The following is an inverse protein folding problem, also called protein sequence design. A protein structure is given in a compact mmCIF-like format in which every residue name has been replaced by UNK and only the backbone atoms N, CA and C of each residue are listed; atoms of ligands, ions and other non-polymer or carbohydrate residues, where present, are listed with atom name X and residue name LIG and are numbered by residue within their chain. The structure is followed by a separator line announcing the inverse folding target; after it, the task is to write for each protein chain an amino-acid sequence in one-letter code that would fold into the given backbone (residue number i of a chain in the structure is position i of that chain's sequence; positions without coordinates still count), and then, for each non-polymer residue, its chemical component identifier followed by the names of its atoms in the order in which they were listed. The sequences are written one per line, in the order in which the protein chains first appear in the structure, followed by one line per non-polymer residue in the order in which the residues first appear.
data_IF_772621660899
#
_entry.id   IF_772621660899
#
_cell.length_a   1.000
_cell.length_b   1.000
_cell.length_c   1.000
_cell.angle_alpha   90.00
_cell.angle_beta   90.00
_cell.angle_gamma   90.00
#
_symmetry.space_group_name_H-M   'P 1'
#
loop_
_entity.id
_entity.type
_entity.pdbx_description
1 polymer ?
#
# COMPACT_ATOMS: atom_id res chain seq x y z
N UNK A 1 -18.15 -15.39 107.38
CA UNK A 1 -16.86 -15.46 106.73
C UNK A 1 -17.26 -15.43 105.42
N UNK A 2 -16.70 -14.41 104.47
CA UNK A 2 -17.69 -13.77 102.92
C UNK A 2 -16.85 -14.54 102.14
N UNK A 3 -17.12 -15.12 101.42
CA UNK A 3 -16.35 -15.43 100.07
C UNK A 3 -17.14 -14.46 98.61
N UNK A 4 -16.34 -13.42 98.46
CA UNK A 4 -16.58 -12.97 97.24
C UNK A 4 -16.22 -13.58 95.77
N UNK A 5 -16.98 -13.81 95.20
CA UNK A 5 -16.71 -14.25 93.68
C UNK A 5 -16.44 -13.14 92.95
N UNK A 6 -15.52 -13.38 91.95
CA UNK A 6 -15.07 -12.00 91.08
C UNK A 6 -15.70 -12.42 89.83
N UNK A 7 -16.83 -12.02 88.57
CA UNK A 7 -16.92 -11.88 87.41
C UNK A 7 -16.24 -11.62 86.91
N UNK A 8 -15.45 -12.30 85.69
CA UNK A 8 -14.73 -12.06 84.92
C UNK A 8 -15.34 -11.58 83.77
N UNK A 9 -15.79 -10.78 82.42
CA UNK A 9 -16.41 -10.21 81.35
C UNK A 9 -15.46 -10.39 80.47
N UNK A 10 -15.32 -11.46 79.50
CA UNK A 10 -14.60 -11.88 78.09
C UNK A 10 -14.78 -10.65 77.69
N UNK A 11 -14.52 -9.85 76.98
CA UNK A 11 -14.85 -8.65 75.82
C UNK A 11 -14.36 -9.62 74.43
N UNK A 12 -15.30 -10.28 73.39
CA UNK A 12 -15.15 -10.92 72.53
C UNK A 12 -14.77 -9.44 71.18
N UNK A 13 -13.68 -9.42 70.83
CA UNK A 13 -13.22 -8.59 69.83
C UNK A 13 -13.59 -8.93 68.33
N UNK A 14 -14.94 -8.56 68.18
CA UNK A 14 -15.03 -9.14 66.56
C UNK A 14 -14.23 -8.72 65.36
N UNK A 15 -12.69 -9.09 64.63
CA UNK A 15 -12.67 -8.87 63.70
C UNK A 15 -13.44 -8.72 62.48
N UNK A 16 -13.71 -8.13 61.89
CA UNK A 16 -14.32 -7.63 60.30
C UNK A 16 -13.16 -8.19 59.77
N UNK A 17 -12.98 -9.15 58.86
CA UNK A 17 -12.32 -9.25 57.51
C UNK A 17 -12.93 -9.18 56.60
N UNK A 18 -12.47 -7.41 56.29
CA UNK A 18 -13.03 -6.75 54.59
C UNK A 18 -11.93 -7.48 53.70
N UNK A 19 -12.88 -8.32 52.91
CA UNK A 19 -12.52 -9.26 51.53
C UNK A 19 -11.36 -7.92 50.79
N UNK A 20 -10.05 -8.07 50.76
CA UNK A 20 -9.61 -7.03 49.60
C UNK A 20 -9.92 -7.59 48.30
N UNK A 21 -10.56 -6.35 47.85
CA UNK A 21 -10.52 -6.01 46.44
C UNK A 21 -9.51 -6.92 45.68
N UNK A 22 -9.89 -7.80 44.92
CA UNK A 22 -8.43 -8.21 43.64
C UNK A 22 -7.87 -7.07 43.15
N UNK A 23 -6.81 -6.63 43.30
CA UNK A 23 -6.38 -5.88 42.25
C UNK A 23 -6.09 -6.82 40.99
N UNK A 24 -7.27 -6.51 40.08
CA UNK A 24 -6.64 -7.26 38.79
C UNK A 24 -5.29 -6.39 37.89
N UNK A 25 -4.32 -7.50 38.31
CA UNK A 25 -3.24 -7.58 37.69
C UNK A 25 -3.47 -7.16 36.50
N UNK A 26 -3.05 -6.10 35.50
CA UNK A 26 -2.87 -5.84 34.08
C UNK A 26 -2.71 -7.39 33.62
N UNK A 27 -3.38 -8.03 32.96
CA UNK A 27 -2.98 -9.21 31.94
C UNK A 27 -2.00 -8.60 31.37
N UNK A 28 -0.32 -9.52 31.85
CA UNK A 28 0.23 -9.16 30.52
C UNK A 28 0.46 -9.33 29.69
N UNK A 29 0.13 -8.61 28.63
CA UNK A 29 -0.08 -8.28 27.00
C UNK A 29 0.48 -9.32 26.89
N UNK A 30 0.04 -10.06 25.88
CA UNK A 30 0.12 -11.63 25.62
C UNK A 30 1.13 -10.98 24.44
N UNK A 31 1.95 -11.76 24.33
CA UNK A 31 3.78 -11.90 23.70
C UNK A 31 2.43 -11.80 21.99
N UNK A 32 2.23 -10.58 21.60
CA UNK A 32 1.33 -10.93 19.90
C UNK A 32 2.33 -9.86 19.22
N UNK A 33 2.09 -11.31 17.76
CA UNK A 33 3.07 -10.36 16.66
C UNK A 33 2.13 -9.10 16.44
N UNK A 34 3.60 -7.71 16.04
CA UNK A 34 3.19 -6.48 15.73
C UNK A 34 3.06 -6.82 14.28
N UNK A 35 2.47 -6.11 13.34
CA UNK A 35 2.08 -6.01 12.03
C UNK A 35 2.19 -4.17 11.82
N UNK A 36 2.78 -4.12 10.54
CA UNK A 36 3.19 -3.17 9.91
C UNK A 36 2.44 -2.89 8.66
N UNK A 37 1.72 -1.79 8.76
CA UNK A 37 0.66 -1.47 7.25
C UNK A 37 1.44 -0.04 6.98
N UNK A 38 1.28 0.07 5.58
CA UNK A 38 1.59 1.40 4.46
C UNK A 38 0.18 2.09 4.34
N UNK A 39 0.10 3.18 5.08
CA UNK A 39 -1.34 3.64 5.28
C UNK A 39 -0.82 5.52 4.39
N UNK A 40 -1.55 5.68 3.10
CA UNK A 40 -1.55 7.07 2.75
C UNK A 40 -3.32 7.97 3.17
N UNK A 41 -3.18 8.72 3.70
CA UNK A 41 -4.32 9.68 4.23
C UNK A 41 -3.96 10.86 2.88
N UNK A 42 -5.01 11.27 2.41
CA UNK A 42 -4.79 12.50 1.46
C UNK A 42 -6.34 12.94 1.75
N UNK A 43 -6.33 14.08 1.37
CA UNK A 43 -7.30 15.04 1.62
C UNK A 43 -7.76 15.38 0.17
N UNK A 44 -9.18 15.98 0.32
CA UNK A 44 -10.33 15.80 -1.54
C UNK A 44 -9.41 15.93 -2.40
N UNK A 45 -8.42 17.02 -2.01
CA UNK A 45 -7.44 17.73 -3.16
C UNK A 45 -6.45 16.50 -3.95
N UNK A 46 -6.30 15.59 -3.32
CA UNK A 46 -4.92 14.62 -3.15
C UNK A 46 -4.06 15.18 -2.24
N UNK A 47 -3.94 15.87 -1.88
CA UNK A 47 -2.68 16.26 -0.86
C UNK A 47 -2.41 15.32 0.11
N UNK A 48 -1.54 15.04 0.36
CA UNK A 48 -1.00 14.33 1.53
C UNK A 48 -1.16 14.58 2.60
N UNK A 49 -1.93 13.89 4.15
CA UNK A 49 -2.21 14.85 5.27
C UNK A 49 -1.46 14.24 6.32
N UNK A 50 -0.17 15.03 6.83
CA UNK A 50 0.39 14.69 7.69
C UNK A 50 0.45 15.31 9.44
N UNK A 51 1.12 14.73 10.05
CA UNK A 51 1.03 15.04 11.32
C UNK A 51 -0.06 13.91 12.60
N UNK A 52 -0.28 13.11 12.00
CA UNK A 52 -1.15 12.09 12.12
C UNK A 52 -0.70 11.08 13.48
N UNK A 53 -1.48 10.63 14.21
CA UNK A 53 -1.15 9.76 15.41
C UNK A 53 -1.57 8.62 15.77
N UNK A 54 -1.24 7.84 16.93
CA UNK A 54 -2.43 6.80 16.81
C UNK A 54 -3.78 6.66 17.41
N UNK A 55 -4.05 8.05 17.64
CA UNK A 55 -5.01 8.52 18.18
C UNK A 55 -6.38 8.86 16.71
N UNK A 56 -5.43 8.90 15.69
CA UNK A 56 -5.72 8.96 14.21
C UNK A 56 -6.84 7.82 13.64
N UNK A 57 -5.91 6.55 13.76
CA UNK A 57 -6.17 5.74 12.83
C UNK A 57 -7.00 4.56 13.87
N UNK A 58 -7.98 3.68 13.24
CA UNK A 58 -8.73 2.75 13.62
C UNK A 58 -8.30 1.42 12.74
N UNK A 59 -7.74 0.66 12.98
CA UNK A 59 -7.36 -0.89 12.36
C UNK A 59 -8.07 -1.67 12.71
N UNK A 60 -8.62 -2.48 11.75
CA UNK A 60 -9.61 -3.82 11.92
C UNK A 60 -9.47 -4.83 11.01
N UNK A 61 -9.28 -5.83 11.85
CA UNK A 61 -9.11 -7.52 10.71
C UNK A 61 -10.31 -8.03 10.94
N UNK A 62 -10.95 -8.68 9.65
CA UNK A 62 -12.41 -9.47 10.08
C UNK A 62 -13.06 -8.87 10.64
N UNK A 63 -13.20 -7.12 10.79
CA UNK A 63 -14.27 -6.53 11.30
C UNK A 63 -13.64 -6.33 13.19
N UNK A 64 -12.70 -7.34 13.50
CA UNK A 64 -12.23 -7.26 14.83
C UNK A 64 -11.26 -5.52 14.99
N UNK A 65 -11.17 -5.01 15.88
CA UNK A 65 -10.39 -3.82 15.94
C UNK A 65 -9.08 -4.21 16.83
N UNK A 66 -8.02 -3.56 16.07
CA UNK A 66 -6.77 -3.98 16.75
C UNK A 66 -6.08 -2.64 17.45
N UNK A 67 -5.63 -3.19 18.25
CA UNK A 67 -5.07 -1.70 18.85
C UNK A 67 -3.49 -1.38 17.79
N UNK A 68 -3.90 0.21 17.99
CA UNK A 68 -2.71 0.64 17.19
C UNK A 68 -1.56 0.71 18.13
N UNK A 69 -0.40 0.55 17.88
CA UNK A 69 0.69 0.61 18.49
C UNK A 69 1.71 2.03 18.43
N UNK A 70 1.75 1.95 17.19
CA UNK A 70 2.53 3.41 16.73
C UNK A 70 2.12 3.34 15.18
N UNK A 71 2.51 4.88 14.99
CA UNK A 71 1.98 5.57 14.05
C UNK A 71 3.49 6.40 13.61
N UNK A 72 4.14 5.90 12.33
CA UNK A 72 5.12 7.14 12.43
C UNK A 72 5.40 7.69 10.45
N UNK A 73 5.94 8.40 10.02
CA UNK A 73 6.49 8.50 8.59
C UNK A 73 7.08 7.32 7.97
N UNK A 74 6.45 6.63 6.90
CA UNK A 74 7.04 5.47 6.29
C UNK A 74 8.20 6.10 5.79
N UNK A 75 9.58 5.57 6.49
CA UNK A 75 11.24 5.82 5.72
C UNK A 75 11.86 4.65 5.33
N UNK A 76 11.55 3.70 5.28
CA UNK A 76 12.09 2.39 4.67
C UNK A 76 12.20 2.90 3.39
N UNK A 77 13.56 2.86 2.66
CA UNK A 77 13.74 3.06 1.46
C UNK A 77 12.72 1.88 0.34
N UNK A 78 11.61 2.48 -0.60
CA UNK A 78 11.23 2.08 -2.00
C UNK A 78 11.95 1.51 -2.44
N UNK A 79 11.35 0.00 -3.40
CA UNK A 79 12.09 -0.72 -4.83
C UNK A 79 10.54 -0.09 -5.84
N UNK A 80 10.89 0.73 -6.87
CA UNK A 80 9.50 0.85 -7.54
C UNK A 80 10.06 0.27 -9.06
N UNK A 81 9.23 -0.33 -9.17
CA UNK A 81 9.35 -1.08 -10.75
C UNK A 81 8.23 0.31 -11.29
N UNK A 82 8.54 1.23 -12.45
CA UNK A 82 7.74 1.94 -12.91
C UNK A 82 7.44 1.30 -14.43
N UNK A 83 6.52 0.60 -15.04
CA UNK A 83 5.83 0.19 -16.21
C UNK A 83 5.43 1.29 -16.95
N UNK A 84 6.13 1.71 -17.98
CA UNK A 84 5.40 2.78 -19.05
C UNK A 84 5.39 2.07 -20.51
N UNK A 85 3.99 2.32 -21.04
CA UNK A 85 3.06 1.79 -21.82
C UNK A 85 3.94 2.95 -23.24
N UNK A 86 4.66 2.03 -23.59
CA UNK A 86 5.27 2.46 -25.07
C UNK A 86 4.42 2.23 -26.23
N UNK A 87 3.41 1.73 -26.32
CA UNK A 87 2.74 1.38 -27.28
C UNK A 87 2.11 2.48 -28.29
N UNK A 88 1.72 2.12 -29.70
CA UNK A 88 1.38 2.93 -30.61
C UNK A 88 0.50 4.20 -29.39
N UNK A 89 -0.64 3.41 -28.79
CA UNK A 89 -1.39 4.88 -27.83
C UNK A 89 -0.26 5.48 -27.45
N UNK A 90 0.40 5.50 -27.36
CA UNK A 90 1.18 6.81 -26.24
C UNK A 90 2.17 7.79 -27.11
N UNK A 91 2.03 7.73 -28.79
CA UNK A 91 2.39 8.45 -29.39
C UNK A 91 2.08 9.99 -29.08
N UNK A 92 0.98 10.35 -29.14
CA UNK A 92 0.56 11.96 -29.11
C UNK A 92 1.49 12.14 -27.28
N UNK A 93 1.43 11.10 -26.19
CA UNK A 93 1.66 11.63 -24.59
C UNK A 93 2.95 11.60 -24.70
N UNK A 94 4.46 11.02 -25.22
CA UNK A 94 5.50 10.98 -25.68
C UNK A 94 6.49 12.27 -24.55
N UNK A 95 5.97 13.23 -25.19
CA UNK A 95 6.39 14.47 -24.43
C UNK A 95 6.16 14.53 -22.97
N UNK A 96 4.92 14.52 -22.57
CA UNK A 96 4.40 14.61 -21.27
C UNK A 96 4.68 13.17 -20.46
N UNK A 97 5.01 12.45 -21.12
CA UNK A 97 5.64 10.92 -20.16
C UNK A 97 7.14 11.72 -20.23
N UNK A 98 7.64 11.73 -20.85
CA UNK A 98 9.07 12.51 -20.88
C UNK A 98 9.32 13.81 -19.39
N UNK A 99 8.62 13.94 -19.36
CA UNK A 99 8.39 15.24 -18.19
C UNK A 99 8.22 14.84 -16.96
N UNK A 100 6.71 14.37 -17.07
CA UNK A 100 6.26 13.92 -15.91
C UNK A 100 6.95 12.95 -15.36
N UNK A 101 7.83 11.72 -15.70
CA UNK A 101 9.00 10.87 -15.32
C UNK A 101 10.16 11.39 -14.90
N UNK A 102 10.56 12.32 -15.71
CA UNK A 102 11.59 13.09 -14.62
C UNK A 102 11.53 13.81 -13.83
N UNK A 103 10.20 14.52 -13.71
CA UNK A 103 10.16 15.44 -12.31
C UNK A 103 9.32 14.12 -11.10
N UNK A 104 9.05 12.93 -11.47
CA UNK A 104 8.87 12.37 -10.52
C UNK A 104 10.35 11.42 -10.10
N UNK A 105 10.94 11.19 -11.21
CA UNK A 105 12.43 10.62 -10.63
C UNK A 105 12.87 11.54 -9.79
N UNK A 106 13.03 12.80 -10.16
CA UNK A 106 13.83 14.07 -9.14
C UNK A 106 13.79 14.00 -8.13
N UNK A 107 11.68 13.95 -7.88
CA UNK A 107 11.18 14.11 -6.47
C UNK A 107 11.35 12.69 -5.71
N UNK A 108 11.50 11.57 -6.59
CA UNK A 108 12.13 10.47 -5.58
C UNK A 108 13.51 10.29 -5.15
N UNK A 109 14.23 10.81 -5.96
CA UNK A 109 15.86 11.23 -5.32
C UNK A 109 16.49 10.53 -4.36
N UNK A 110 17.19 9.83 -3.89
CA UNK A 110 18.01 9.41 -2.37
C UNK A 110 16.59 8.04 -2.18
N UNK A 111 15.17 8.29 -2.13
CA UNK A 111 14.46 7.73 -1.49
C UNK A 111 13.66 6.44 -2.04
N UNK A 112 14.19 6.07 -3.22
CA UNK A 112 14.09 5.04 -4.05
C UNK A 112 15.36 4.37 -4.66
N UNK A 113 15.15 3.00 -4.93
CA UNK A 113 15.58 2.22 -5.99
C UNK A 113 14.74 1.86 -6.97
N UNK A 114 14.91 2.65 -8.25
CA UNK A 114 13.57 2.20 -9.59
C UNK A 114 14.53 1.28 -10.69
N UNK A 115 13.47 0.91 -11.32
CA UNK A 115 14.08 0.10 -12.65
C UNK A 115 12.27 0.79 -13.55
N UNK A 116 12.85 0.56 -14.79
CA UNK A 116 12.30 1.40 -15.85
C UNK A 116 11.58 0.11 -16.86
N UNK A 117 10.65 -0.29 -17.08
CA UNK A 117 10.03 -1.22 -18.13
C UNK A 117 9.06 -0.40 -18.91
N UNK A 118 9.19 -1.07 -19.73
CA UNK A 118 8.37 -0.48 -21.44
C UNK A 118 7.66 -1.58 -21.21
N UNK A 119 6.31 -1.41 -21.86
CA UNK A 119 5.35 -2.85 -21.75
C UNK A 119 4.54 -2.82 -23.31
N UNK A 120 5.03 -1.67 -24.33
CA UNK A 120 4.45 -2.11 -25.51
C UNK A 120 5.15 -3.22 -26.13
N UNK A 121 4.75 -3.75 -27.38
CA UNK A 121 5.44 -5.03 -27.63
C UNK A 121 5.51 -6.22 -26.59
N UNK A 122 6.00 -6.41 -25.59
CA UNK A 122 6.56 -7.20 -24.50
C UNK A 122 7.30 -6.39 -23.52
N UNK A 123 7.30 -6.85 -22.02
CA UNK A 123 8.01 -6.34 -20.93
C UNK A 123 9.15 -5.99 -21.53
N UNK A 124 9.63 -5.47 -21.61
CA UNK A 124 11.68 -4.77 -21.43
C UNK A 124 12.03 -3.62 -20.85
N UNK A 125 13.44 -4.10 -20.04
CA UNK A 125 13.95 -3.53 -18.96
C UNK A 125 14.22 -2.49 -19.91
N UNK A 126 13.90 -1.03 -19.80
CA UNK A 126 14.55 0.04 -20.38
C UNK A 126 15.99 0.71 -19.16
N UNK A 127 15.54 0.26 -17.97
CA UNK A 127 17.00 0.59 -16.79
C UNK A 127 16.40 -0.31 -15.60
N UNK A 128 17.72 -0.88 -15.51
CA UNK A 128 17.29 -2.16 -14.05
C UNK A 128 17.23 -1.61 -13.34
N UNK A 129 16.99 -1.86 -11.74
CA UNK A 129 16.87 -1.19 -10.42
C UNK A 129 18.00 -0.43 -10.27
N UNK A 130 17.93 1.17 -10.04
CA UNK A 130 19.09 1.56 -9.89
C UNK A 130 18.57 3.19 -8.86
N UNK A 131 19.50 3.72 -8.04
CA UNK A 131 19.98 5.04 -7.63
C UNK A 131 20.12 6.28 -8.28
N UNK A 132 20.82 6.13 -9.70
CA UNK A 132 20.99 6.93 -10.28
C UNK A 132 19.83 7.44 -10.92
N UNK A 133 19.78 8.89 -10.65
CA UNK A 133 18.79 9.41 -11.86
C UNK A 133 19.50 9.95 -12.55
N UNK A 134 20.49 10.00 -12.91
CA UNK A 134 21.40 10.67 -14.09
C UNK A 134 21.19 9.50 -15.30
N UNK A 135 21.44 8.30 -14.61
CA UNK A 135 21.38 6.94 -15.40
C UNK A 135 19.77 7.26 -15.97
N UNK A 136 18.38 6.88 -15.19
CA UNK A 136 17.32 7.01 -15.24
C UNK A 136 16.51 8.02 -16.11
N UNK A 137 17.01 9.38 -15.92
CA UNK A 137 16.75 10.23 -16.93
C UNK A 137 17.16 10.24 -18.16
N UNK A 138 18.52 9.53 -18.39
CA UNK A 138 18.91 9.59 -20.02
C UNK A 138 18.07 7.83 -20.52
N UNK A 139 17.44 7.33 -20.09
CA UNK A 139 16.27 6.23 -20.40
C UNK A 139 15.29 6.68 -21.09
N UNK A 140 14.74 7.64 -19.72
CA UNK A 140 13.46 8.52 -19.77
C UNK A 140 13.77 9.68 -21.52
N UNK A 141 14.88 10.10 -21.61
CA UNK A 141 14.71 10.91 -22.67
C UNK A 141 14.55 10.08 -24.04
N UNK A 142 15.20 8.69 -24.01
CA UNK A 142 15.09 7.90 -25.00
C UNK A 142 13.65 6.67 -25.16
N UNK A 143 12.71 6.98 -24.45
CA UNK A 143 11.15 6.89 -24.69
C UNK A 143 10.86 7.14 -26.26
N UNK A 144 10.29 6.34 -27.03
CA UNK A 144 9.78 6.27 -28.29
C UNK A 144 8.24 5.61 -28.53
N UNK A 145 7.48 5.82 -28.65
CA UNK A 145 6.67 5.25 -29.07
C UNK A 145 6.53 3.87 -29.75
N UNK A 146 6.34 2.75 -29.88
CA UNK A 146 6.35 1.30 -30.84
C UNK A 146 5.13 1.12 -31.58
N UNK A 147 5.77 1.57 -32.90
CA UNK A 147 4.32 1.54 -33.98
C UNK A 147 3.90 0.12 -34.24
N UNK A 148 2.42 -0.41 -34.23
CA UNK A 148 1.86 -1.12 -34.64
C UNK A 148 2.06 -2.09 -33.24
N UNK A 149 2.00 -1.53 -32.00
CA UNK A 149 2.13 -2.62 -31.07
C UNK A 149 0.93 -2.32 -29.92
N UNK A 150 0.00 -3.10 -29.41
CA UNK A 150 -0.54 -2.74 -28.29
C UNK A 150 0.60 -3.09 -26.66
N UNK A 151 -0.20 -2.90 -25.73
CA UNK A 151 0.33 -3.30 -24.37
C UNK A 151 0.25 -4.31 -24.11
N UNK A 152 1.45 -5.18 -23.08
CA UNK A 152 1.36 -6.15 -22.55
C UNK A 152 1.52 -6.14 -20.69
N UNK A 153 0.40 -5.32 -20.72
CA UNK A 153 0.58 -4.77 -18.92
C UNK A 153 0.57 -5.54 -17.67
N UNK A 154 -0.53 -6.66 -18.03
CA UNK A 154 -0.77 -7.61 -16.89
C UNK A 154 0.92 -8.42 -16.87
N UNK A 155 0.89 -8.88 -18.09
CA UNK A 155 2.57 -9.77 -18.47
C UNK A 155 3.60 -8.84 -17.49
N UNK A 156 3.93 -7.77 -17.27
CA UNK A 156 4.69 -6.50 -16.66
C UNK A 156 4.59 -6.65 -15.20
N UNK A 157 3.21 -6.52 -14.58
CA UNK A 157 2.88 -6.69 -13.87
C UNK A 157 3.20 -7.60 -12.76
N UNK A 158 2.93 -8.85 -13.44
CA UNK A 158 3.62 -10.35 -13.10
C UNK A 158 5.26 -10.66 -12.87
N UNK A 159 5.56 -10.21 -14.28
CA UNK A 159 7.58 -10.10 -13.89
C UNK A 159 7.78 -9.24 -12.79
N UNK A 160 7.69 -8.15 -12.64
CA UNK A 160 7.61 -6.83 -11.77
C UNK A 160 7.38 -7.52 -10.20
N UNK A 161 5.97 -7.90 -10.29
CA UNK A 161 5.92 -8.68 -8.94
C UNK A 161 6.83 -9.63 -8.31
N UNK A 162 7.12 -10.67 -9.09
CA UNK A 162 7.99 -11.51 -9.16
C UNK A 162 9.25 -10.88 -9.14
N UNK A 163 10.07 -10.37 -9.58
CA UNK A 163 11.34 -9.35 -9.39
C UNK A 163 11.56 -8.54 -7.87
N UNK A 164 10.09 -8.18 -7.62
CA UNK A 164 10.21 -7.71 -6.41
C UNK A 164 10.58 -8.29 -5.06
N UNK A 165 9.74 -9.79 -5.48
CA UNK A 165 9.48 -10.87 -4.15
C UNK A 165 11.08 -11.32 -4.61
N UNK A 166 11.71 -11.62 -5.42
CA UNK A 166 12.81 -12.16 -5.58
C UNK A 166 14.24 -11.23 -5.20
N UNK A 167 13.74 -9.54 -4.71
CA UNK A 167 14.88 -9.01 -4.26
C UNK A 167 14.57 -8.68 -2.75
N UNK A 168 13.22 -9.49 -1.99
CA UNK A 168 13.40 -9.55 -0.86
C UNK A 168 13.21 -7.58 -0.39
N UNK A 169 12.17 -7.27 -1.32
CA UNK A 169 11.72 -5.30 -1.44
C UNK A 169 11.22 -5.10 -0.08
N UNK A 170 12.17 -4.63 0.61
CA UNK A 170 11.39 -3.80 2.27
C UNK A 170 9.68 -3.14 1.94
N UNK A 171 9.89 -2.61 0.92
CA UNK A 171 8.30 -1.40 0.68
C UNK A 171 8.80 -1.38 -1.50
N UNK A 172 7.71 -2.64 -1.29
CA UNK A 172 8.08 -2.55 -2.87
C UNK A 172 6.49 -2.13 -3.50
N UNK A 173 6.73 -1.46 -4.89
CA UNK A 173 6.10 -0.66 -5.00
C UNK A 173 5.87 -1.15 -7.12
N UNK A 174 5.01 -0.97 -7.56
CA UNK A 174 4.33 -1.13 -8.78
C UNK A 174 3.91 0.22 -9.29
N UNK A 175 4.33 1.28 -10.47
CA UNK A 175 4.04 2.30 -10.70
C UNK A 175 2.98 2.25 -12.35
N UNK A 176 2.31 1.94 -12.52
CA UNK A 176 1.96 1.19 -13.61
C UNK A 176 1.33 2.68 -14.66
N UNK A 177 2.01 3.24 -16.10
CA UNK A 177 1.95 4.43 -16.82
C UNK A 177 0.94 3.48 -18.21
N UNK A 178 -0.25 3.80 -17.71
CA UNK A 178 -0.64 2.91 -19.34
C UNK A 178 -1.76 3.59 -20.36
N UNK A 179 -1.94 3.41 -21.42
CA UNK A 179 -2.93 4.11 -22.11
C UNK A 179 -4.01 3.07 -22.37
N UNK A 180 -5.54 4.22 -22.84
CA UNK A 180 -6.80 3.03 -23.45
C UNK A 180 -6.57 2.90 -24.71
N UNK A 181 -6.04 1.49 -24.75
CA UNK A 181 -5.68 1.11 -26.19
C UNK A 181 -5.79 -0.89 -25.99
N UNK A 182 -4.76 -1.57 -26.85
CA UNK A 182 -5.20 -2.63 -26.84
C UNK A 182 -4.12 -3.38 -26.08
N UNK A 183 -5.07 -4.47 -25.09
CA UNK A 183 -3.73 -5.16 -24.29
C UNK A 183 -3.41 -6.81 -24.50
N UNK A 184 -2.18 -6.68 -24.85
CA UNK A 184 -2.28 -8.40 -25.46
C UNK A 184 -1.50 -9.43 -24.78
N UNK A 185 -1.73 -8.83 -23.26
CA UNK A 185 -1.88 -10.40 -21.88
C UNK A 185 -2.30 -11.36 -22.25
N UNK A 186 -1.42 -12.70 -22.02
CA UNK A 186 -2.23 -13.80 -22.08
C UNK A 186 -2.68 -14.33 -20.94
N UNK A 187 -2.46 -13.49 -19.68
CA UNK A 187 -2.13 -14.02 -18.38
C UNK A 187 -3.19 -13.49 -17.40
N UNK A 188 -4.13 -14.64 -16.89
CA UNK A 188 -5.22 -14.17 -16.28
C UNK A 188 -5.69 -13.55 -14.88
N UNK A 189 -6.34 -12.84 -15.05
CA UNK A 189 -6.26 -11.91 -13.24
C UNK A 189 -6.34 -12.39 -12.39
N UNK A 190 -6.39 -13.67 -12.11
CA UNK A 190 -6.47 -14.31 -10.50
C UNK A 190 -4.46 -14.28 -10.54
N UNK A 191 -3.88 -14.90 -11.66
CA UNK A 191 -2.46 -15.34 -11.88
C UNK A 191 -1.75 -13.51 -11.29
N UNK A 192 -2.65 -12.34 -11.75
CA UNK A 192 -1.94 -11.49 -11.38
C UNK A 192 -1.97 -10.82 -10.20
N UNK A 193 -3.33 -10.98 -9.60
CA UNK A 193 -3.54 -10.83 -7.94
C UNK A 193 -3.11 -11.65 -7.42
N UNK A 194 -2.85 -12.88 -7.86
CA UNK A 194 -1.87 -13.50 -6.82
C UNK A 194 -0.60 -13.41 -6.61
N UNK A 195 0.15 -13.20 -7.86
CA UNK A 195 1.47 -12.48 -7.81
C UNK A 195 2.02 -11.24 -6.74
N UNK A 196 0.86 -10.05 -7.41
CA UNK A 196 1.14 -8.80 -6.52
C UNK A 196 0.78 -9.44 -5.08
N UNK A 197 -0.41 -10.05 -4.85
CA UNK A 197 -0.29 -10.35 -3.19
C UNK A 197 1.14 -10.99 -2.54
N UNK A 198 1.39 -12.02 -3.24
CA UNK A 198 2.54 -12.65 -3.17
C UNK A 198 4.08 -11.61 -3.14
N UNK A 199 4.42 -10.55 -3.87
CA UNK A 199 5.35 -9.74 -3.70
C UNK A 199 5.64 -8.55 -2.61
N UNK A 200 4.13 -8.28 -2.41
CA UNK A 200 3.68 -7.41 -1.12
C UNK A 200 3.79 -6.13 -1.81
N UNK A 201 4.11 -5.97 -3.55
CA UNK A 201 3.84 -4.86 -3.64
C UNK A 201 2.46 -3.77 -3.89
N UNK A 202 2.44 -2.25 -3.49
CA UNK A 202 1.23 -1.72 -3.83
C UNK A 202 1.59 -1.13 -5.36
N UNK A 203 0.24 -1.72 -5.96
CA UNK A 203 0.24 -1.15 -7.40
C UNK A 203 -0.54 0.48 -7.14
N UNK A 204 -0.07 1.12 -7.72
CA UNK A 204 -0.43 2.73 -8.79
C UNK A 204 -0.85 2.45 -10.11
N UNK A 205 -1.45 2.90 -10.45
CA UNK A 205 -2.06 2.91 -12.01
C UNK A 205 -2.48 4.71 -12.15
N UNK A 206 -1.88 4.97 -13.20
CA UNK A 206 -2.10 6.00 -14.41
C UNK A 206 -2.62 5.82 -15.78
N UNK A 207 -3.70 5.61 -15.71
CA UNK A 207 -4.48 5.37 -16.65
C UNK A 207 -4.56 6.25 -17.56
N UNK A 208 -4.55 6.37 -19.30
CA UNK A 208 -4.38 7.59 -19.88
C UNK A 208 -5.47 7.27 -20.58
N UNK A 209 -6.46 8.26 -21.09
CA UNK A 209 -7.69 8.01 -22.27
C UNK A 209 -8.94 7.93 -21.85
N UNK A 210 -9.96 7.68 -22.30
CA UNK A 210 -11.31 7.53 -21.81
C UNK A 210 -11.32 6.20 -21.94
N UNK A 211 -11.73 5.46 -21.31
CA UNK A 211 -12.09 4.11 -20.95
C UNK A 211 -12.98 3.20 -21.65
N UNK A 212 -12.22 2.39 -22.31
CA UNK A 212 -12.95 1.63 -23.28
C UNK A 212 -14.37 1.07 -23.06
N UNK A 213 -15.11 0.67 -24.09
CA UNK A 213 -16.59 0.00 -23.75
C UNK A 213 -16.40 -1.33 -24.34
N UNK A 214 -15.16 -1.58 -24.96
CA UNK A 214 -14.99 -2.92 -25.35
C UNK A 214 -15.14 -4.17 -24.76
N UNK A 215 -16.04 -5.33 -24.58
CA UNK A 215 -16.16 -6.44 -24.22
C UNK A 215 -15.19 -7.53 -24.25
N UNK A 216 -13.90 -7.34 -24.86
CA UNK A 216 -13.33 -8.45 -25.43
C UNK A 216 -12.48 -8.86 -23.64
N UNK A 217 -12.18 -9.94 -23.75
CA UNK A 217 -11.63 -10.56 -22.53
C UNK A 217 -10.52 -10.26 -21.98
N UNK A 218 -9.73 -9.66 -22.97
CA UNK A 218 -8.51 -9.30 -22.39
C UNK A 218 -8.52 -7.48 -21.75
N UNK A 219 -9.58 -6.68 -22.26
CA UNK A 219 -9.60 -5.49 -21.80
C UNK A 219 -10.85 -5.73 -20.14
N UNK A 220 -11.44 -6.78 -20.29
CA UNK A 220 -11.95 -6.89 -19.02
C UNK A 220 -11.12 -7.35 -18.11
N UNK A 221 -10.05 -8.49 -18.49
CA UNK A 221 -9.11 -9.23 -17.46
C UNK A 221 -8.56 -7.52 -17.03
N UNK A 222 -7.94 -6.63 -17.95
CA UNK A 222 -6.84 -5.58 -17.47
C UNK A 222 -7.85 -5.29 -16.66
N UNK A 223 -9.24 -4.62 -16.92
CA UNK A 223 -9.82 -3.38 -15.98
C UNK A 223 -9.66 -4.11 -14.47
N UNK A 224 -10.56 -5.23 -14.64
CA UNK A 224 -10.85 -6.20 -13.05
C UNK A 224 -9.06 -6.39 -12.49
N UNK A 225 -7.50 -6.55 -13.07
CA UNK A 225 -6.54 -5.99 -12.41
C UNK A 225 -6.28 -4.86 -12.14
N UNK A 226 -6.92 -3.36 -13.00
CA UNK A 226 -6.16 -2.39 -12.47
C UNK A 226 -7.05 -1.66 -11.33
N UNK A 227 -8.44 -2.41 -10.94
CA UNK A 227 -9.46 -1.83 -10.24
C UNK A 227 -9.16 -2.99 -8.59
N UNK A 228 -8.87 -4.36 -8.97
CA UNK A 228 -8.79 -4.79 -7.94
C UNK A 228 -7.66 -5.33 -7.23
N UNK A 229 -6.54 -5.13 -8.00
CA UNK A 229 -5.04 -4.85 -7.62
C UNK A 229 -4.85 -3.38 -7.00
N UNK A 230 -4.97 -2.63 -7.45
CA UNK A 230 -5.11 -1.08 -7.05
C UNK A 230 -5.67 -0.93 -5.46
N UNK A 231 -7.08 -1.55 -5.35
CA UNK A 231 -7.95 -1.91 -3.79
C UNK A 231 -6.97 -2.56 -3.23
N UNK A 232 -6.57 -3.98 -3.59
CA UNK A 232 -6.05 -4.47 -2.76
C UNK A 232 -4.76 -4.70 -1.90
N UNK A 233 -4.17 -4.18 -2.83
CA UNK A 233 -2.59 -3.96 -2.63
C UNK A 233 -2.60 -1.93 -1.73
N UNK A 234 -3.78 -1.76 -1.57
CA UNK A 234 -3.44 0.00 -0.99
C UNK A 234 -3.05 1.17 -1.94
N UNK A 235 -2.98 0.91 -3.10
CA UNK A 235 -2.81 2.03 -4.18
C UNK A 235 -3.72 2.77 -4.89
N UNK A 236 -3.37 3.36 -5.92
CA UNK A 236 -4.44 4.55 -6.49
C UNK A 236 -3.89 4.01 -7.71
N UNK A 237 -5.50 4.01 -8.24
CA UNK A 237 -5.81 4.31 -10.02
C UNK A 237 -6.55 6.46 -10.32
N UNK A 238 -5.70 6.23 -10.60
CA UNK A 238 -6.22 7.50 -11.80
C UNK A 238 -6.27 7.41 -13.17
N UNK A 239 -7.47 8.00 -13.50
CA UNK A 239 -8.08 8.25 -14.89
C UNK A 239 -7.09 9.61 -15.81
N UNK A 240 -6.51 9.82 -16.20
CA UNK A 240 -6.42 10.84 -17.41
C UNK A 240 -6.94 11.05 -18.58
N UNK A 241 -8.17 11.90 -18.93
CA UNK A 241 -8.35 12.28 -20.10
C UNK A 241 -7.49 13.09 -21.02
N UNK A 242 -6.65 13.87 -20.57
CA UNK A 242 -6.32 14.55 -21.11
C UNK A 242 -4.21 14.41 -20.81
N UNK A 243 -3.20 14.42 -22.43
CA UNK A 243 -2.48 13.60 -21.77
C UNK A 243 -1.49 14.91 -21.07
N UNK A 244 -1.73 16.58 -20.99
CA UNK A 244 -1.28 17.35 -20.31
C UNK A 244 -1.39 17.43 -18.75
N UNK A 245 -2.68 16.35 -18.24
CA UNK A 245 -2.39 15.35 -17.14
C UNK A 245 -1.81 14.99 -16.57
N UNK A 246 -0.87 14.18 -17.38
CA UNK A 246 0.79 13.32 -16.89
C UNK A 246 1.55 13.80 -15.69
N UNK A 247 1.74 14.87 -16.23
CA UNK A 247 3.06 15.24 -15.18
C UNK A 247 2.81 15.35 -13.56
N UNK A 248 1.20 16.03 -13.31
CA UNK A 248 0.53 16.32 -12.49
C UNK A 248 0.64 15.24 -11.79
N UNK A 249 -0.60 13.87 -12.50
CA UNK A 249 -0.88 12.58 -11.94
C UNK A 249 0.52 12.21 -11.25
N UNK A 250 1.54 11.94 -11.65
CA UNK A 250 2.88 11.56 -11.38
C UNK A 250 3.62 12.48 -10.22
N UNK A 251 3.58 13.76 -10.07
CA UNK A 251 3.96 14.21 -9.57
C UNK A 251 2.85 13.84 -7.94
N UNK A 252 1.71 13.83 -7.96
CA UNK A 252 0.77 13.50 -7.10
C UNK A 252 1.27 12.17 -6.31
N UNK A 253 1.62 11.03 -7.61
CA UNK A 253 1.75 9.82 -6.81
C UNK A 253 3.39 9.49 -6.22
N UNK A 254 3.98 10.65 -6.68
CA UNK A 254 5.74 10.91 -5.76
C UNK A 254 5.21 11.17 -4.69
N UNK A 255 4.12 12.76 -4.18
CA UNK A 255 3.64 13.26 -2.69
C UNK A 255 3.21 11.87 -2.13
N UNK A 256 2.38 11.19 -2.61
CA UNK A 256 1.50 10.13 -2.10
C UNK A 256 2.30 9.11 -1.55
N UNK A 257 3.13 8.80 -2.36
CA UNK A 257 4.49 7.88 -1.90
C UNK A 257 5.50 7.98 -0.89
N UNK A 258 5.91 9.84 -0.90
CA UNK A 258 6.82 10.33 -0.12
C UNK A 258 6.76 10.21 1.94
N UNK A 259 4.95 10.32 1.39
CA UNK A 259 3.92 11.02 2.81
C UNK A 259 3.43 10.08 3.12
N UNK A 260 3.15 8.79 2.87
CA UNK A 260 2.54 7.40 3.60
C UNK A 260 3.08 7.07 4.94
N UNK A 261 1.99 6.76 5.74
CA UNK A 261 2.50 6.27 7.54
C UNK A 261 3.34 4.85 7.38
N UNK A 262 4.00 4.37 8.33
CA UNK A 262 3.82 2.72 9.13
C UNK A 262 3.18 2.95 9.90
N UNK A 263 1.97 1.80 9.81
CA UNK A 263 1.05 2.43 11.24
C UNK A 263 0.89 0.54 11.83
N UNK A 264 1.76 0.74 12.93
CA UNK A 264 2.15 -0.22 13.48
C UNK A 264 0.89 -1.06 14.58
N UNK A 265 0.45 -2.63 14.39
CA UNK A 265 -0.63 -2.62 15.36
C UNK A 265 -0.52 -4.56 15.94
N UNK A 266 -1.35 -4.40 17.25
CA UNK A 266 -0.82 -5.77 17.43
C UNK A 266 -2.15 -6.84 17.25
N UNK A 267 -1.38 -7.86 17.11
CA UNK A 267 -1.98 -9.18 16.45
C UNK A 267 -1.81 -10.21 17.38
N UNK A 268 -2.79 -11.24 17.92
CA UNK A 268 -2.28 -12.50 18.53
C UNK A 268 -1.99 -13.28 17.80
N UNK A 269 -0.63 -14.58 18.40
CA UNK A 269 -0.06 -15.14 17.64
C UNK A 269 -0.55 -15.86 16.72
N UNK A 270 -1.99 -16.43 17.66
CA UNK A 270 -2.44 -18.07 17.00
C UNK A 270 -3.59 -17.22 16.13
N UNK A 271 -3.69 -16.12 15.33
CA UNK A 271 -4.65 -15.90 14.67
C UNK A 271 -4.04 -16.29 13.27
N UNK A 272 -5.84 -16.65 12.38
CA UNK A 272 -5.14 -17.27 10.91
C UNK A 272 -5.24 -16.12 10.74
N UNK A 273 -4.53 -16.00 8.79
CA UNK A 273 -4.26 -14.58 8.45
C UNK A 273 -6.13 -13.93 7.94
N UNK A 274 -6.19 -12.82 8.33
CA UNK A 274 -7.56 -12.30 7.85
C UNK A 274 -7.74 -11.85 6.43
N UNK A 275 -8.86 -12.69 6.25
CA UNK A 275 -9.39 -12.33 4.79
C UNK A 275 -9.64 -10.59 4.54
N UNK A 276 -9.50 -9.89 4.93
CA UNK A 276 -10.13 -8.45 5.26
C UNK A 276 -8.82 -7.32 6.22
N UNK A 277 -8.32 -6.52 5.84
CA UNK A 277 -7.82 -5.63 6.81
C UNK A 277 -8.56 -3.94 6.24
N UNK A 278 -9.09 -3.46 7.28
CA UNK A 278 -9.63 -2.39 7.01
C UNK A 278 -9.10 -0.75 8.05
N UNK A 279 -8.20 0.25 7.38
CA UNK A 279 -7.72 1.28 7.85
C UNK A 279 -8.74 2.24 7.74
N UNK A 280 -9.16 2.92 8.75
CA UNK A 280 -9.95 4.06 8.72
C UNK A 280 -9.05 5.18 9.58
N UNK A 281 -9.62 6.79 9.94
CA UNK A 281 -9.08 7.54 10.72
C UNK A 281 -9.91 8.26 10.93
N UNK A 282 -10.33 8.58 11.97
CA UNK A 282 -11.06 9.94 12.99
C UNK A 282 -10.93 10.99 11.77
N UNK A 283 -9.92 11.02 10.88
CA UNK A 283 -10.29 12.67 10.60
C UNK A 283 -11.44 12.63 9.43
N UNK A 284 -11.78 14.14 8.94
CA UNK A 284 -13.00 14.10 8.22
C UNK A 284 -12.80 14.26 6.91
N UNK A 285 -13.40 14.01 5.90
CA UNK A 285 -12.74 14.81 4.24
C UNK A 285 -11.80 14.55 3.99
N UNK A 286 -11.03 12.84 4.25
CA UNK A 286 -9.84 12.65 3.88
C UNK A 286 -10.42 11.16 2.97
N UNK A 287 -9.28 11.03 1.73
CA UNK A 287 -9.37 9.31 1.67
C UNK A 287 -8.15 8.68 2.35
N UNK A 288 -8.55 7.38 2.91
CA UNK A 288 -7.52 6.51 3.32
C UNK A 288 -7.13 5.36 2.47
N UNK A 289 -6.20 4.77 1.92
CA UNK A 289 -5.74 4.01 1.21
C UNK A 289 -4.38 3.20 2.14
N UNK A 290 -4.72 1.93 2.25
CA UNK A 290 -3.91 0.92 3.00
C UNK A 290 -4.16 -0.26 2.14
N UNK A 291 -3.57 -1.41 2.53
CA UNK A 291 -3.99 -2.56 2.27
C UNK A 291 -4.71 -3.63 2.41
N UNK A 292 -6.02 -3.99 1.98
CA UNK A 292 -6.87 -4.37 2.41
C UNK A 292 -7.24 -6.43 2.69
N UNK A 293 -6.09 -6.33 1.52
CA UNK A 293 -5.31 -8.06 2.09
C UNK A 293 -4.42 -8.43 2.09
N UNK A 294 -4.22 -9.59 3.01
CA UNK A 294 -2.84 -10.37 3.22
C UNK A 294 -2.52 -11.11 2.42
N UNK A 295 -0.87 -11.41 1.80
CA UNK A 295 -0.74 -12.51 0.86
C UNK A 295 -1.06 -13.68 1.98
N UNK A 296 -1.08 -14.21 0.85
CA UNK A 296 -0.75 -15.79 0.94
C UNK A 296 0.45 -15.98 1.10
N UNK A 297 1.03 -16.42 2.37
CA UNK A 297 2.51 -16.80 2.56
C UNK A 297 2.86 -18.10 1.72
#
# INVERSE_FOLDING_TARGET
MIHAARALSAIAVFCWVVPGADAQTPSRASEGRTRDIYVSVLDNKGVPVTGLTTADFVVKEDNAVREVLEVKPADAEMQIAVLIDDSTAATDATSYLRDGLAAFLERMRGRAEIGLITVGDRPTVLAPYTKDTEVLNKQVRRLFPRTNSGAYLLDAIVDASKALAKREAKRPVILAITFEGVEHSNVHHDTVLKELAKSGATLHVIAIGTPSSSLDDEMRTRGLVLSEGTLRTGGRRDQVLANSGIPDKLKQAADELLNQYVVTYGRPEKLIPPEKITVTTTKSNVTVRARTRVGES
#
